data_IF_492301936566
#
_entry.id   IF_492301936566
#
_cell.length_a   1.000
_cell.length_b   1.000
_cell.length_c   1.000
_cell.angle_alpha   90.00
_cell.angle_beta   90.00
_cell.angle_gamma   90.00
#
_symmetry.space_group_name_H-M   'P 1'
#
loop_
_entity.id
_entity.type
_entity.pdbx_description
1 polymer ?
#
# COMPACT_ATOMS: atom_id res chain seq x y z
N UNK A 1 19.50 10.29 -12.13
CA UNK A 1 20.46 10.47 -11.52
C UNK A 1 21.70 8.92 -10.95
N UNK A 2 22.55 9.09 -10.99
CA UNK A 2 23.45 7.75 -10.36
C UNK A 2 24.32 8.13 -8.91
N UNK A 3 24.05 7.15 -8.13
CA UNK A 3 23.87 7.07 -6.48
C UNK A 3 25.00 6.52 -6.37
N UNK A 4 26.08 6.59 -5.93
CA UNK A 4 27.15 5.96 -4.98
C UNK A 4 27.72 6.39 -3.36
N UNK A 5 26.83 7.23 -2.55
CA UNK A 5 26.84 7.53 -2.00
C UNK A 5 25.24 7.60 -0.46
N UNK A 6 25.33 8.04 0.38
CA UNK A 6 24.13 8.32 1.07
C UNK A 6 23.63 9.27 1.01
N UNK A 7 23.35 10.27 -0.05
CA UNK A 7 22.42 11.61 -0.21
C UNK A 7 21.01 11.52 0.62
N UNK A 8 20.60 12.94 1.34
CA UNK A 8 19.34 13.07 1.88
C UNK A 8 18.78 13.88 0.93
N UNK A 9 17.55 13.45 0.45
CA UNK A 9 16.87 14.12 -0.45
C UNK A 9 15.40 14.69 0.51
N UNK A 10 15.11 15.87 0.72
CA UNK A 10 13.95 16.25 1.25
C UNK A 10 13.57 17.24 0.17
N UNK A 11 12.05 17.20 0.37
CA UNK A 11 11.48 18.24 -0.62
C UNK A 11 11.55 18.47 -1.50
N UNK A 12 12.01 17.31 -2.51
CA UNK A 12 12.69 17.32 -3.90
C UNK A 12 11.41 16.44 -4.44
N UNK A 13 11.73 17.34 -5.48
CA UNK A 13 10.58 16.63 -7.13
C UNK A 13 11.50 16.08 -8.11
N UNK A 14 10.98 15.04 -8.12
CA UNK A 14 11.51 13.90 -9.72
C UNK A 14 10.83 13.94 -10.51
N UNK A 15 10.90 14.62 -11.89
CA UNK A 15 9.57 14.71 -13.02
C UNK A 15 9.92 14.69 -14.56
N UNK A 16 9.40 13.69 -15.32
CA UNK A 16 9.33 13.23 -16.51
C UNK A 16 10.88 12.92 -16.93
N UNK A 17 11.44 11.88 -15.64
CA UNK A 17 12.66 11.21 -16.35
C UNK A 17 12.96 10.40 -16.64
N UNK A 18 13.93 10.02 -17.87
CA UNK A 18 14.01 8.66 -18.46
C UNK A 18 15.04 7.88 -18.43
N UNK A 19 15.69 6.90 -18.18
CA UNK A 19 16.74 6.26 -17.77
C UNK A 19 16.36 4.42 -18.07
N UNK A 20 17.52 4.00 -18.31
CA UNK A 20 17.31 2.70 -18.72
C UNK A 20 17.26 2.21 -17.13
N UNK A 21 17.26 2.33 -16.37
CA UNK A 21 17.29 1.22 -14.53
C UNK A 21 16.75 3.05 -13.95
N UNK A 22 16.26 2.97 -13.21
CA UNK A 22 15.55 4.19 -12.43
C UNK A 22 15.49 5.41 -12.87
N UNK A 23 14.53 5.80 -13.44
CA UNK A 23 14.17 7.09 -14.43
C UNK A 23 14.54 8.31 -13.53
N UNK A 24 14.67 8.35 -12.28
CA UNK A 24 14.71 9.14 -11.26
C UNK A 24 16.31 9.16 -10.85
N UNK A 25 15.99 7.65 -10.37
CA UNK A 25 17.36 7.75 -9.32
C UNK A 25 17.61 5.74 -9.51
N UNK A 26 19.09 5.95 -9.79
CA UNK A 26 19.53 4.54 -9.71
C UNK A 26 20.74 4.51 -8.65
N UNK A 27 20.56 3.29 -7.70
CA UNK A 27 21.55 3.16 -6.78
C UNK A 27 22.37 1.85 -6.63
N UNK A 28 23.96 1.97 -7.12
CA UNK A 28 24.25 1.44 -7.13
C UNK A 28 25.66 0.79 -6.43
N UNK A 29 25.92 0.76 -5.23
CA UNK A 29 26.16 0.62 -3.90
C UNK A 29 26.29 0.19 -2.76
N UNK A 30 26.93 -1.11 -2.31
CA UNK A 30 26.95 -1.83 -1.34
C UNK A 30 26.72 -1.17 0.17
N UNK A 31 27.32 0.29 -0.05
CA UNK A 31 27.60 0.99 1.12
C UNK A 31 26.44 2.33 1.44
N UNK A 32 25.77 2.46 -0.17
CA UNK A 32 24.80 3.49 0.31
C UNK A 32 23.57 3.53 1.02
N UNK A 33 23.40 3.99 1.62
CA UNK A 33 21.83 4.51 2.12
C UNK A 33 21.59 5.44 2.27
N UNK A 34 20.82 6.21 0.98
CA UNK A 34 20.19 7.28 0.56
C UNK A 34 18.27 7.44 1.10
N UNK A 35 18.34 8.14 1.77
CA UNK A 35 16.82 8.84 1.75
C UNK A 35 16.50 10.04 1.35
N UNK A 36 15.08 9.65 0.85
CA UNK A 36 14.05 10.62 0.21
C UNK A 36 12.98 10.45 1.06
N UNK A 37 13.10 11.48 1.87
CA UNK A 37 11.79 12.20 2.95
C UNK A 37 10.82 13.34 1.83
N UNK A 38 9.96 13.48 2.36
CA UNK A 38 9.11 14.63 1.25
C UNK A 38 9.06 14.60 -0.07
N UNK A 39 9.19 13.81 -0.44
CA UNK A 39 9.72 13.58 -2.02
C UNK A 39 8.51 12.84 -2.99
N UNK A 40 8.72 13.68 -4.36
CA UNK A 40 7.50 13.03 -5.17
C UNK A 40 8.14 13.00 -6.76
N UNK A 41 7.99 11.73 -6.66
CA UNK A 41 8.28 11.05 -8.07
C UNK A 41 6.76 11.03 -9.38
N UNK A 42 6.66 11.83 -10.05
CA UNK A 42 6.33 11.55 -11.18
C UNK A 42 6.15 11.52 -12.86
N UNK A 43 5.54 10.82 -13.15
CA UNK A 43 5.83 10.68 -14.88
C UNK A 43 7.05 9.71 -15.16
N UNK A 44 7.91 8.97 -13.97
CA UNK A 44 9.81 8.64 -14.54
C UNK A 44 9.41 7.62 -15.08
N UNK A 45 10.36 7.31 -15.79
CA UNK A 45 10.37 5.91 -16.96
C UNK A 45 11.80 5.49 -16.99
N UNK A 46 11.63 3.70 -16.74
CA UNK A 46 12.63 3.02 -17.20
C UNK A 46 12.41 1.97 -18.21
N UNK A 47 13.39 1.80 -19.51
CA UNK A 47 13.39 0.63 -20.11
C UNK A 47 13.85 -0.38 -20.21
N UNK A 48 14.01 -1.02 -18.55
CA UNK A 48 14.68 -1.86 -17.84
C UNK A 48 13.39 -1.67 -16.51
N UNK A 49 14.00 -1.37 -15.11
CA UNK A 49 13.34 -1.85 -13.97
C UNK A 49 13.69 -0.43 -13.25
N UNK A 50 12.90 -0.03 -12.22
CA UNK A 50 12.18 0.81 -11.51
C UNK A 50 12.20 2.24 -12.17
N UNK A 51 10.98 2.62 -12.25
CA UNK A 51 10.31 3.50 -13.42
C UNK A 51 11.13 4.98 -12.72
N UNK A 52 11.06 4.80 -11.33
CA UNK A 52 11.49 6.25 -10.49
C UNK A 52 12.92 5.49 -10.32
N UNK A 53 12.80 4.76 -8.97
CA UNK A 53 13.46 4.24 -8.23
C UNK A 53 14.31 3.01 -8.69
N UNK A 54 15.71 2.89 -8.98
CA UNK A 54 16.22 1.50 -9.02
C UNK A 54 17.69 0.83 -7.89
N UNK A 55 17.33 -0.01 -7.47
CA UNK A 55 18.47 -0.34 -6.42
C UNK A 55 19.00 -1.69 -7.25
N UNK A 56 20.37 -1.51 -7.25
CA UNK A 56 21.20 -2.58 -7.65
C UNK A 56 22.28 -2.98 -6.70
N UNK A 57 21.88 -3.73 -5.32
CA UNK A 57 23.01 -3.96 -4.29
C UNK A 57 23.13 -2.59 -3.26
N UNK A 58 22.07 -1.96 -3.27
CA UNK A 58 22.23 -0.61 -2.20
C UNK A 58 22.28 -1.24 -1.03
N UNK A 59 23.09 -0.50 -0.01
CA UNK A 59 22.98 -1.08 1.86
C UNK A 59 21.39 -1.21 2.06
N UNK A 60 20.56 0.23 2.38
CA UNK A 60 19.59 0.48 2.64
C UNK A 60 19.13 1.61 2.04
N UNK A 61 17.47 1.29 1.85
CA UNK A 61 16.74 2.70 1.34
C UNK A 61 15.78 3.18 2.08
N UNK A 62 15.53 4.52 2.69
CA UNK A 62 14.55 4.72 3.74
C UNK A 62 13.88 5.70 2.46
N UNK A 63 12.67 5.70 2.81
CA UNK A 63 11.40 6.31 1.77
C UNK A 63 10.79 7.00 2.96
N UNK A 64 10.44 8.01 3.09
CA UNK A 64 8.93 8.53 4.13
C UNK A 64 8.56 9.79 3.50
N UNK A 65 7.15 9.54 3.59
CA UNK A 65 6.21 10.65 2.67
C UNK A 65 6.19 10.86 1.38
N UNK A 66 6.75 10.07 0.99
CA UNK A 66 6.68 10.03 -0.42
C UNK A 66 5.82 9.54 -1.24
N UNK A 67 5.52 10.47 -2.68
CA UNK A 67 4.66 10.02 -3.59
C UNK A 67 5.35 9.41 -5.16
N UNK A 68 4.63 8.20 -5.17
CA UNK A 68 5.08 7.53 -6.41
C UNK A 68 4.12 7.95 -7.22
N UNK A 69 4.01 8.90 -8.34
CA UNK A 69 2.86 9.13 -8.97
C UNK A 69 3.17 8.70 -10.87
N UNK A 70 2.44 7.81 -11.55
CA UNK A 70 2.27 7.97 -12.96
C UNK A 70 3.73 7.06 -13.51
N UNK A 71 4.64 6.50 -12.76
CA UNK A 71 5.68 6.01 -13.07
C UNK A 71 5.45 4.80 -14.09
N UNK A 72 7.27 4.45 -14.95
CA UNK A 72 6.61 3.23 -15.68
C UNK A 72 7.81 2.27 -15.97
N UNK A 73 7.99 1.32 -15.87
CA UNK A 73 9.29 0.39 -16.41
C UNK A 73 8.92 -0.67 -17.42
N UNK A 74 9.63 -1.31 -18.53
CA UNK A 74 9.07 -2.36 -18.75
C UNK A 74 9.30 -3.33 -17.89
N UNK A 75 10.50 -3.75 -17.26
CA UNK A 75 9.94 -5.18 -16.15
C UNK A 75 9.82 -4.52 -14.95
N UNK A 76 9.86 -5.37 -13.82
CA UNK A 76 8.91 -5.16 -12.67
C UNK A 76 9.77 -3.67 -11.97
N UNK A 77 8.73 -3.24 -10.99
CA UNK A 77 8.81 -1.83 -10.02
C UNK A 77 8.78 -0.43 -11.06
N UNK A 78 8.01 -0.63 -11.72
CA UNK A 78 6.95 0.53 -12.21
C UNK A 78 7.34 1.80 -11.42
N UNK A 79 7.25 1.91 -10.11
CA UNK A 79 8.05 2.96 -9.41
C UNK A 79 9.17 2.42 -8.85
N UNK A 80 9.02 1.40 -8.33
CA UNK A 80 10.77 1.12 -7.29
C UNK A 80 10.61 -0.51 -7.30
N UNK A 81 12.22 -0.28 -7.79
CA UNK A 81 13.12 -2.11 -7.66
C UNK A 81 13.82 -2.26 -7.31
N UNK A 82 13.99 -2.91 -6.50
CA UNK A 82 15.13 -3.36 -5.44
C UNK A 82 15.64 -4.91 -5.00
N UNK A 83 16.96 -4.29 -6.26
CA UNK A 83 17.68 -5.96 -6.13
C UNK A 83 19.04 -6.00 -5.53
N UNK A 84 19.29 -7.30 -5.09
CA UNK A 84 20.44 -7.47 -3.94
C UNK A 84 21.07 -8.85 -4.70
N UNK A 85 22.08 -8.87 -5.58
CA UNK A 85 22.78 -10.44 -5.38
C UNK A 85 23.72 -10.94 -5.23
N UNK A 86 23.94 -9.94 -3.60
CA UNK A 86 25.12 -10.85 -2.69
C UNK A 86 24.16 -11.59 -1.92
N UNK A 87 25.25 -12.06 -0.70
CA UNK A 87 24.53 -13.66 0.11
C UNK A 87 24.07 -12.50 1.58
N UNK A 88 24.54 -11.25 1.76
CA UNK A 88 24.08 -10.29 3.00
C UNK A 88 22.81 -10.16 2.66
N UNK A 89 22.26 -10.32 3.76
CA UNK A 89 20.47 -9.57 4.20
C UNK A 89 20.46 -7.90 3.70
N UNK A 90 19.48 -7.21 3.23
CA UNK A 90 19.38 -6.02 3.27
C UNK A 90 18.25 -5.54 3.42
N UNK A 91 17.88 -4.18 3.93
CA UNK A 91 16.75 -4.01 4.59
C UNK A 91 16.16 -2.44 3.71
N UNK A 92 15.21 -2.91 3.24
CA UNK A 92 14.21 -1.31 2.82
C UNK A 92 13.48 -1.00 3.64
N UNK A 93 13.19 0.58 4.12
CA UNK A 93 11.56 1.07 4.99
C UNK A 93 11.58 1.99 3.67
N UNK A 94 9.72 1.49 3.97
CA UNK A 94 8.56 2.28 3.21
C UNK A 94 7.95 2.97 4.46
N UNK A 95 7.99 4.29 4.22
CA UNK A 95 6.97 4.63 5.28
C UNK A 95 6.10 5.98 4.75
N UNK A 96 4.57 6.34 5.54
CA UNK A 96 4.04 6.98 5.14
C UNK A 96 3.61 7.80 3.87
N UNK A 97 3.92 6.53 2.48
CA UNK A 97 3.95 6.69 1.31
C UNK A 97 2.68 6.40 0.42
N UNK A 98 2.86 7.09 -0.61
CA UNK A 98 1.74 6.82 -1.63
C UNK A 98 2.32 6.42 -2.57
N UNK A 99 2.25 5.67 -3.54
CA UNK A 99 2.54 4.31 -4.69
C UNK A 99 0.74 4.62 -5.57
N UNK A 100 0.94 5.79 -6.70
CA UNK A 100 -0.25 5.46 -7.37
C UNK A 100 0.23 5.32 -9.03
N UNK A 101 -1.02 5.08 -9.80
CA UNK A 101 -0.71 4.69 -11.27
C UNK A 101 0.60 4.41 -11.87
N UNK A 102 1.31 3.06 -11.14
CA UNK A 102 2.51 3.12 -11.13
C UNK A 102 2.35 1.83 -12.31
N UNK A 103 3.28 1.38 -12.84
CA UNK A 103 2.93 0.48 -14.06
C UNK A 103 3.97 -0.14 -14.54
N UNK A 104 3.58 -1.28 -15.01
CA UNK A 104 4.62 -2.51 -16.01
C UNK A 104 4.12 -2.91 -16.69
N UNK A 105 5.17 -3.55 -17.78
CA UNK A 105 4.60 -4.06 -19.07
C UNK A 105 5.09 -5.68 -19.22
N UNK A 106 6.13 -6.58 -18.38
CA UNK A 106 6.04 -7.85 -18.40
C UNK A 106 6.86 -8.10 -17.33
N UNK A 107 6.50 -8.07 -16.37
CA UNK A 107 7.34 -8.31 -14.88
C UNK A 107 6.45 -7.85 -13.80
N UNK A 108 6.00 -8.41 -12.44
CA UNK A 108 5.44 -8.73 -11.40
C UNK A 108 5.70 -7.54 -10.63
N UNK A 109 5.13 -6.73 -10.39
CA UNK A 109 4.95 -5.48 -8.32
C UNK A 109 5.02 -4.40 -9.47
N UNK A 110 4.06 -3.92 -10.56
CA UNK A 110 4.13 -2.50 -11.04
C UNK A 110 4.42 -1.43 -9.73
N UNK A 111 3.81 -1.70 -8.61
CA UNK A 111 4.34 -0.31 -7.33
C UNK A 111 5.61 -0.78 -7.28
N UNK A 112 6.32 -1.73 -6.54
CA UNK A 112 7.23 -2.28 -6.06
C UNK A 112 7.78 -3.42 -6.69
N UNK A 113 9.20 -3.80 -6.70
CA UNK A 113 9.57 -4.97 -7.03
C UNK A 113 10.96 -5.24 -6.54
N UNK A 114 10.74 -6.62 -5.76
CA UNK A 114 11.77 -6.89 -4.73
C UNK A 114 12.14 -8.26 -4.40
N UNK A 115 12.21 -9.08 -5.59
CA UNK A 115 12.13 -10.49 -5.74
C UNK A 115 13.97 -10.69 -5.66
N UNK A 116 14.75 -10.21 -4.84
CA UNK A 116 16.00 -11.38 -4.33
C UNK A 116 15.86 -11.90 -2.70
N UNK A 117 16.29 -12.90 -2.46
CA UNK A 117 15.95 -14.09 -1.43
C UNK A 117 16.43 -13.15 -0.10
N UNK A 118 17.43 -12.04 -0.38
CA UNK A 118 18.07 -11.24 0.51
C UNK A 118 17.38 -10.01 1.18
N UNK A 119 16.59 -9.54 0.21
CA UNK A 119 16.11 -8.31 0.53
C UNK A 119 14.66 -8.52 1.46
N UNK A 120 14.64 -7.59 2.36
CA UNK A 120 13.64 -7.26 3.47
C UNK A 120 13.34 -5.74 3.15
N UNK A 121 11.51 -5.67 3.12
CA UNK A 121 10.85 -4.53 2.71
C UNK A 121 10.07 -4.37 4.18
N UNK A 122 9.94 -3.73 4.92
CA UNK A 122 9.03 -2.38 6.15
C UNK A 122 8.41 -2.20 5.09
N UNK A 123 6.42 -2.09 5.01
CA UNK A 123 5.90 -1.02 4.42
C UNK A 123 5.02 -0.70 5.65
N UNK A 124 5.13 1.02 6.24
CA UNK A 124 4.53 0.95 7.47
C UNK A 124 3.78 2.18 6.53
N UNK A 125 2.31 2.08 7.21
CA UNK A 125 1.34 3.51 7.01
C UNK A 125 1.47 3.82 5.55
N UNK A 126 1.30 2.78 4.61
CA UNK A 126 1.36 3.07 2.55
C UNK A 126 0.49 2.83 2.30
N UNK A 127 -0.01 3.77 1.54
CA UNK A 127 -1.43 3.07 0.67
C UNK A 127 -0.47 2.80 -0.60
N UNK A 128 -0.58 1.90 -1.50
CA UNK A 128 -0.39 1.37 -2.90
C UNK A 128 -1.98 0.60 -2.91
N UNK A 129 -2.18 1.67 -4.47
CA UNK A 129 -3.40 1.68 -5.16
C UNK A 129 -2.68 2.05 -6.71
N UNK A 130 -4.34 2.04 -7.53
CA UNK A 130 -4.66 1.94 -8.78
C UNK A 130 -3.05 2.14 -9.85
N UNK A 131 -2.30 0.62 -9.49
CA UNK A 131 -1.09 0.37 -9.87
C UNK A 131 -1.45 -1.03 -10.93
N UNK A 132 -1.04 -0.80 -12.53
CA UNK A 132 -1.22 -1.64 -13.13
C UNK A 132 0.12 -2.87 -13.79
N UNK A 133 -0.24 -4.14 -13.60
CA UNK A 133 0.72 -4.96 -14.15
C UNK A 133 0.02 -5.81 -15.65
N UNK A 134 1.10 -5.50 -16.09
CA UNK A 134 0.68 -6.29 -17.60
C UNK A 134 0.80 -7.59 -16.96
N UNK A 135 1.36 -8.35 -16.10
CA UNK A 135 2.24 -9.29 -15.89
C UNK A 135 1.38 -10.12 -14.80
N UNK A 136 1.59 -9.96 -13.39
CA UNK A 136 0.72 -10.32 -12.24
C UNK A 136 1.21 -9.35 -10.69
N UNK A 137 1.01 -9.91 -9.68
CA UNK A 137 1.11 -9.29 -8.37
C UNK A 137 1.30 -7.44 -8.53
N UNK A 138 0.10 -6.38 -8.45
CA UNK A 138 0.19 -5.36 -9.22
C UNK A 138 0.69 -4.41 -8.38
N UNK A 139 0.17 -4.83 -7.57
CA UNK A 139 1.29 -3.83 -5.87
C UNK A 139 2.00 -4.27 -5.76
N UNK A 140 2.43 -5.64 -5.25
CA UNK A 140 4.10 -5.57 -4.51
C UNK A 140 4.21 -7.24 -5.08
N UNK A 141 5.41 -7.40 -5.70
CA UNK A 141 6.77 -7.85 -6.02
C UNK A 141 7.74 -8.66 -4.81
N UNK A 142 7.46 -9.59 -4.14
CA UNK A 142 9.31 -9.37 -2.66
C UNK A 142 9.02 -10.89 -2.91
N UNK A 143 10.49 -10.83 -2.25
CA UNK A 143 11.48 -11.69 -1.69
C UNK A 143 10.60 -12.07 0.29
N UNK A 144 10.82 -10.86 0.91
CA UNK A 144 10.28 -10.72 2.39
C UNK A 144 9.63 -9.66 2.18
N UNK A 145 8.63 -9.70 2.56
CA UNK A 145 8.35 -8.40 3.29
C UNK A 145 7.26 -7.77 4.66
N UNK A 146 7.16 -6.96 5.45
CA UNK A 146 6.62 -6.87 6.72
C UNK A 146 5.71 -5.64 6.37
N UNK A 147 4.65 -5.70 6.45
CA UNK A 147 3.38 -4.80 6.37
C UNK A 147 3.16 -3.95 7.40
N UNK A 148 2.93 -3.10 7.95
CA UNK A 148 2.18 -2.14 9.05
C UNK A 148 1.10 -1.16 8.48
N UNK A 149 0.04 -1.15 9.25
CA UNK A 149 -0.66 -0.09 8.92
C UNK A 149 -0.89 0.67 7.84
N UNK A 150 -1.01 -0.55 6.45
CA UNK A 150 -0.82 -0.01 5.40
C UNK A 150 -2.02 -0.26 4.32
N UNK A 151 -2.46 0.36 3.39
CA UNK A 151 -3.58 -0.16 2.48
C UNK A 151 -2.91 -0.31 1.45
N UNK A 152 -3.45 -1.71 0.71
CA UNK A 152 -3.38 -1.99 -0.72
C UNK A 152 -4.41 -2.57 -0.96
N UNK A 153 -5.11 -2.02 -2.27
CA UNK A 153 -6.02 -1.50 -2.89
C UNK A 153 -6.66 -1.19 -4.54
N UNK A 154 -7.20 -1.59 -5.35
CA UNK A 154 -7.39 -1.49 -6.50
C UNK A 154 -6.18 -1.28 -7.38
N UNK A 155 -5.76 -2.49 -7.08
CA UNK A 155 -4.40 -2.83 -7.90
C UNK A 155 -4.73 -3.91 -9.14
N UNK A 156 -4.17 -3.75 -10.49
CA UNK A 156 -5.02 -4.34 -11.45
C UNK A 156 -3.86 -4.92 -12.32
N UNK A 157 -4.67 -6.08 -13.08
CA UNK A 157 -3.03 -7.02 -13.84
C UNK A 157 -4.19 -7.49 -14.98
N UNK A 158 -3.33 -7.63 -16.11
CA UNK A 158 -3.68 -8.37 -17.33
C UNK A 158 -4.08 -9.89 -17.02
N UNK A 159 -3.15 -10.31 -15.89
CA UNK A 159 -3.07 -12.17 -15.87
C UNK A 159 -4.17 -12.18 -14.52
N UNK A 160 -4.62 -13.49 -14.13
CA UNK A 160 -5.02 -13.18 -12.90
C UNK A 160 -3.66 -13.25 -11.72
N UNK A 161 -4.16 -12.92 -10.46
CA UNK A 161 -2.80 -12.29 -9.85
C UNK A 161 -3.23 -12.22 -8.57
N UNK A 162 -2.20 -11.85 -7.31
CA UNK A 162 -2.56 -11.68 -6.35
C UNK A 162 -2.27 -10.42 -5.67
N UNK A 163 -2.57 -9.52 -5.36
CA UNK A 163 -2.27 -8.14 -5.02
C UNK A 163 -0.72 -8.10 -4.68
N UNK A 164 -0.48 -8.78 -3.75
CA UNK A 164 1.17 -8.81 -3.18
C UNK A 164 1.54 -10.32 -3.64
N UNK A 165 2.78 -10.48 -3.81
CA UNK A 165 3.33 -12.26 -3.76
C UNK A 165 4.90 -12.18 -3.47
N UNK A 166 5.30 -13.16 -2.42
CA UNK A 166 6.45 -13.39 -1.87
C UNK A 166 6.88 -14.46 -1.24
N UNK A 167 7.94 -15.10 -0.83
CA UNK A 167 8.55 -16.23 0.07
C UNK A 167 8.12 -16.21 1.43
N UNK A 168 8.38 -15.03 2.15
CA UNK A 168 8.01 -14.12 3.13
C UNK A 168 6.98 -13.36 4.02
N UNK A 169 6.05 -13.30 3.58
CA UNK A 169 5.39 -12.40 3.91
C UNK A 169 4.70 -12.39 5.25
N UNK A 170 4.39 -11.32 5.95
CA UNK A 170 3.92 -11.08 7.83
C UNK A 170 2.79 -9.84 7.47
N UNK A 171 1.94 -9.95 7.97
CA UNK A 171 0.78 -8.64 7.58
C UNK A 171 0.58 -8.44 9.05
N UNK A 172 0.47 -7.42 9.88
CA UNK A 172 -0.14 -6.88 10.88
C UNK A 172 -0.79 -5.58 10.43
N UNK A 173 -2.24 -5.42 11.50
CA UNK A 173 -2.96 -4.64 10.67
C UNK A 173 -3.02 -3.50 9.63
N UNK A 174 -3.34 -4.33 8.18
CA UNK A 174 -3.44 -3.99 7.11
C UNK A 174 -4.52 -3.99 6.45
N UNK A 175 -4.77 -2.92 5.49
CA UNK A 175 -6.42 -3.47 4.89
C UNK A 175 -5.62 -3.63 3.44
N UNK A 176 -6.23 -5.05 2.88
CA UNK A 176 -5.48 -5.64 1.51
C UNK A 176 -6.61 -6.08 0.89
N UNK A 177 -7.02 -5.32 -0.32
CA UNK A 177 -8.00 -6.10 -1.03
C UNK A 177 -7.69 -7.57 -1.13
N UNK A 178 -8.50 -8.54 -1.48
CA UNK A 178 -8.52 -9.91 -1.69
C UNK A 178 -7.24 -10.56 -0.60
N UNK A 179 -7.01 -10.21 0.71
CA UNK A 179 -6.18 -10.65 1.32
C UNK A 179 -6.23 -11.87 1.56
N UNK A 180 -7.01 -12.61 1.90
CA UNK A 180 -7.21 -14.04 2.10
C UNK A 180 -6.47 -15.36 0.89
N UNK A 181 -6.13 -14.71 -0.57
CA UNK A 181 -4.84 -15.14 -1.25
C UNK A 181 -3.82 -14.61 -1.13
N UNK A 182 -3.58 -13.89 0.30
CA UNK A 182 -2.10 -13.20 0.75
C UNK A 182 -1.62 -13.86 1.45
N UNK A 183 -0.33 -14.81 1.40
CA UNK A 183 0.45 -15.43 2.73
C UNK A 183 0.61 -14.60 3.43
N UNK A 184 0.73 -15.01 4.90
CA UNK A 184 0.67 -14.13 6.26
C UNK A 184 -0.35 -12.91 6.30
N UNK A 185 -1.50 -12.93 5.23
CA UNK A 185 -2.81 -12.42 5.90
C UNK A 185 -3.72 -13.18 7.04
N UNK A 186 -4.52 -12.13 7.95
CA UNK A 186 -5.01 -12.89 8.67
C UNK A 186 -6.18 -11.96 9.09
N UNK A 187 -7.51 -12.54 9.30
CA UNK A 187 -8.66 -11.69 9.64
C UNK A 187 -8.32 -11.15 10.68
N UNK A 188 -7.92 -11.75 12.06
CA UNK A 188 -8.25 -11.23 13.07
C UNK A 188 -7.36 -10.12 13.51
N UNK A 189 -6.70 -9.61 12.34
CA UNK A 189 -5.70 -8.57 12.60
C UNK A 189 -5.55 -7.92 11.55
N UNK A 190 -6.55 -7.51 10.50
CA UNK A 190 -6.11 -7.11 9.14
C UNK A 190 -7.76 -7.53 8.59
N UNK A 191 -7.71 -6.37 7.08
CA UNK A 191 -8.79 -5.98 6.84
C UNK A 191 -9.09 -6.50 5.38
N UNK A 192 -9.86 -7.04 5.03
CA UNK A 192 -10.56 -7.13 3.13
C UNK A 192 -12.09 -6.36 2.75
N UNK A 193 -12.21 -5.28 3.01
CA UNK A 193 -12.96 -4.33 2.92
C UNK A 193 -12.50 -3.11 1.70
N UNK A 194 -13.55 -2.76 1.49
CA UNK A 194 -13.44 -1.45 0.64
C UNK A 194 -12.85 -0.20 1.20
N UNK A 195 -11.64 0.47 1.16
CA UNK A 195 -11.01 1.75 1.93
C UNK A 195 -12.08 2.66 2.41
N UNK A 196 -12.99 3.24 1.12
CA UNK A 196 -13.91 3.85 0.94
C UNK A 196 -12.83 5.00 1.01
N UNK A 197 -11.64 5.49 -0.20
CA UNK A 197 -11.11 6.71 -0.03
C UNK A 197 -12.27 7.92 -0.88
N UNK A 198 -11.60 9.11 -0.33
CA UNK A 198 -12.63 10.69 -0.35
C UNK A 198 -12.75 10.72 -1.85
N UNK A 199 -11.85 10.63 -2.95
CA UNK A 199 -12.35 10.60 -4.41
C UNK A 199 -11.37 10.19 -5.44
N UNK A 200 -11.07 8.95 -5.00
CA UNK A 200 -10.16 8.59 -5.62
C UNK A 200 -9.68 8.86 -7.67
N UNK A 201 -10.99 8.81 -8.02
CA UNK A 201 -11.20 9.50 -9.36
C UNK A 201 -10.16 10.38 -9.80
N UNK A 202 -10.12 11.71 -8.80
CA UNK A 202 -9.17 13.27 -8.99
C UNK A 202 -7.97 12.62 -7.97
N UNK A 203 -7.44 11.81 -7.76
CA UNK A 203 -6.55 11.11 -7.13
C UNK A 203 -6.53 11.64 -5.53
N UNK A 204 -7.68 12.09 -4.79
CA UNK A 204 -7.80 11.72 -3.87
C UNK A 204 -7.83 10.66 -2.81
N UNK A 205 -6.97 9.93 -1.97
CA UNK A 205 -6.70 8.85 -1.41
C UNK A 205 -6.86 9.38 0.02
N UNK A 206 -7.58 9.87 0.58
CA UNK A 206 -7.60 10.03 2.01
C UNK A 206 -9.08 9.61 2.31
N UNK A 207 -9.09 8.90 3.57
CA UNK A 207 -10.11 8.48 3.80
C UNK A 207 -11.10 9.17 3.76
N UNK A 208 -12.77 8.42 3.65
CA UNK A 208 -13.72 9.08 4.16
C UNK A 208 -14.45 9.13 5.18
N UNK A 209 -15.74 9.68 5.51
CA UNK A 209 -15.92 9.57 6.85
C UNK A 209 -16.08 8.16 7.19
N UNK A 210 -16.80 7.29 6.57
CA UNK A 210 -17.50 6.25 6.67
C UNK A 210 -16.27 4.78 6.35
N UNK A 211 -15.15 5.69 6.55
CA UNK A 211 -13.67 4.37 6.21
C UNK A 211 -13.79 3.62 7.51
N UNK A 212 -13.65 2.26 7.77
CA UNK A 212 -13.25 1.31 8.85
C UNK A 212 -11.60 1.33 8.90
N UNK A 213 -11.07 1.99 7.75
CA UNK A 213 -9.34 1.99 7.84
C UNK A 213 -8.98 3.09 9.16
N UNK A 214 -10.26 3.77 9.76
CA UNK A 214 -9.79 5.41 10.27
C UNK A 214 -9.76 4.56 12.24
N UNK A 215 -8.79 4.86 12.80
CA UNK A 215 -7.99 4.40 14.18
C UNK A 215 -8.13 2.69 13.54
N UNK A 216 -7.95 2.06 12.66
CA UNK A 216 -8.09 0.50 12.73
C UNK A 216 -6.64 0.14 13.01
N UNK A 217 -5.26 0.81 12.72
CA UNK A 217 -4.16 0.43 12.72
C UNK A 217 -3.90 0.27 14.09
N UNK A 218 -2.28 -0.46 14.24
CA UNK A 218 -1.85 0.04 15.75
C UNK A 218 -0.59 0.55 15.85
N UNK A 219 -0.92 1.01 17.50
CA UNK A 219 -0.19 2.21 18.03
C UNK A 219 1.57 2.13 18.20
N UNK A 220 1.79 0.86 17.72
CA UNK A 220 3.09 -0.23 17.89
C UNK A 220 2.96 -1.28 17.50
N UNK A 221 4.30 -1.75 17.46
CA UNK A 221 4.69 -2.92 16.76
C UNK A 221 6.24 -3.31 16.96
N UNK A 222 6.36 -5.17 16.87
CA UNK A 222 7.46 -5.01 17.37
C UNK A 222 8.88 -5.46 15.89
N UNK A 223 9.65 -4.62 15.72
CA UNK A 223 10.66 -4.01 14.62
C UNK A 223 11.03 -5.78 14.34
N UNK A 224 11.09 -6.20 12.94
CA UNK A 224 11.43 -7.45 12.48
C UNK A 224 12.93 -7.71 12.41
N UNK A 225 13.64 -6.79 12.12
CA UNK A 225 15.02 -6.96 12.15
C UNK A 225 16.37 -6.87 13.31
N UNK A 226 15.23 -6.73 14.20
CA UNK A 226 15.98 -6.57 16.06
C UNK A 226 15.36 -6.75 17.13
N UNK A 227 13.84 -7.07 16.95
CA UNK A 227 12.94 -7.12 17.90
C UNK A 227 12.66 -6.47 19.00
N UNK A 228 12.94 -4.78 18.29
CA UNK A 228 12.63 -3.79 19.30
C UNK A 228 11.38 -2.91 19.19
N UNK A 229 10.55 -2.81 20.31
CA UNK A 229 9.21 -1.98 20.27
C UNK A 229 9.47 -0.62 19.34
N UNK A 230 8.93 -0.66 17.78
CA UNK A 230 8.20 0.38 17.47
C UNK A 230 6.95 1.03 17.80
N UNK A 231 7.18 2.32 18.46
CA UNK A 231 6.27 3.03 18.27
C UNK A 231 5.67 3.98 17.35
N UNK A 232 4.21 4.15 16.85
CA UNK A 232 3.96 4.46 15.90
C UNK A 232 3.61 6.38 16.52
N UNK A 233 4.63 7.27 15.73
CA UNK A 233 4.92 8.40 16.42
C UNK A 233 5.18 9.93 14.70
N UNK A 234 4.96 10.71 14.72
CA UNK A 234 5.51 11.35 13.74
C UNK A 234 4.16 11.89 13.24
N UNK A 235 4.44 12.46 11.59
CA UNK A 235 3.81 12.89 10.64
C UNK A 235 3.02 11.85 9.60
N UNK A 236 2.15 12.13 8.89
CA UNK A 236 1.43 11.36 7.70
C UNK A 236 2.17 12.39 6.55
N UNK A 237 1.37 11.28 5.22
CA UNK A 237 1.47 12.39 3.92
C UNK A 237 0.91 13.65 3.90
N UNK A 238 0.32 14.15 4.92
CA UNK A 238 -0.62 15.31 4.74
C UNK A 238 0.34 15.87 5.99
N UNK A 239 1.03 16.27 6.26
CA UNK A 239 1.78 16.78 7.80
C UNK A 239 0.77 16.53 9.17
N UNK A 240 -0.43 15.78 9.10
CA UNK A 240 -1.41 15.45 10.72
C UNK A 240 -0.83 14.20 11.25
N UNK A 241 -0.58 14.47 12.35
CA UNK A 241 -0.22 13.63 13.34
C UNK A 241 -0.78 12.51 13.28
N UNK A 242 0.40 11.24 13.43
CA UNK A 242 0.24 9.61 13.40
C UNK A 242 -0.90 9.12 14.77
N UNK A 243 -0.74 9.78 15.67
CA UNK A 243 -2.08 9.35 16.47
C UNK A 243 -2.81 10.74 17.01
N UNK A 244 -3.88 10.53 16.51
CA UNK A 244 -4.91 11.83 16.79
C UNK A 244 -5.94 11.22 16.08
N UNK A 245 -7.38 11.41 17.52
CA UNK A 245 -6.82 12.42 18.56
C UNK A 245 -5.92 11.74 19.93
N UNK A 246 -5.42 12.27 20.77
CA UNK A 246 -4.48 11.55 21.27
C UNK A 246 -4.91 10.60 22.42
N UNK A 247 -4.14 9.52 22.01
CA UNK A 247 -4.67 7.96 22.75
C UNK A 247 -5.85 7.34 21.75
N UNK A 248 -5.64 7.37 20.45
CA UNK A 248 -6.35 6.73 19.43
C UNK A 248 -5.52 5.73 19.42
N UNK A 249 -5.77 5.06 18.09
CA UNK A 249 -5.01 3.96 17.27
C UNK A 249 -4.64 5.09 15.99
N UNK A 250 -3.81 5.24 15.23
CA UNK A 250 -3.51 5.71 13.70
C UNK A 250 -5.17 4.80 12.81
N UNK A 251 -4.91 5.54 11.88
CA UNK A 251 -5.31 5.33 10.61
C UNK A 251 -4.66 4.13 9.77
N UNK A 252 -5.41 3.48 9.09
CA UNK A 252 -4.71 2.50 8.18
C UNK A 252 -3.80 3.34 6.91
N UNK A 253 -3.19 3.52 5.75
CA UNK A 253 -2.79 4.46 4.92
C UNK A 253 -1.67 5.31 5.16
N UNK A 254 -1.87 6.11 4.30
CA UNK A 254 -1.17 7.24 4.04
C UNK A 254 -1.30 8.29 4.66
N UNK A 255 -2.35 8.73 5.08
CA UNK A 255 -3.65 9.66 5.80
C UNK A 255 -3.99 9.50 6.81
N UNK A 256 -4.12 10.11 7.75
CA UNK A 256 -4.55 9.99 9.12
C UNK A 256 -5.76 10.90 8.93
N UNK A 257 -7.14 10.87 9.74
CA UNK A 257 -8.52 11.67 10.29
C UNK A 257 -8.26 12.29 10.92
N UNK A 258 -9.29 13.41 11.25
CA UNK A 258 -9.05 14.00 12.99
C UNK A 258 -9.78 12.91 14.06
N UNK A 259 -10.93 12.21 13.38
CA UNK A 259 -12.12 11.44 14.22
C UNK A 259 -10.56 9.89 14.44
N UNK A 260 -11.18 9.18 15.29
CA UNK A 260 -10.51 8.16 16.16
C UNK A 260 -11.12 6.85 15.51
N UNK A 261 -12.12 7.04 15.05
CA UNK A 261 -13.12 5.38 14.90
C UNK A 261 -13.85 6.06 13.02
N UNK A 262 -14.44 5.34 12.66
CA UNK A 262 -15.94 5.85 11.82
C UNK A 262 -17.41 6.00 13.18
N UNK A 263 -17.65 7.02 12.82
CA UNK A 263 -19.06 7.35 13.24
C UNK A 263 -19.83 6.30 12.62
N UNK A 264 -20.08 6.00 11.06
CA UNK A 264 -20.82 4.35 10.57
C UNK A 264 -20.19 3.57 11.15
N UNK A 265 -21.95 3.08 11.06
CA UNK A 265 -22.07 1.48 12.01
C UNK A 265 -21.23 0.45 10.33
N UNK A 266 -20.56 -1.15 10.90
CA UNK A 266 -20.65 -1.89 9.99
C UNK A 266 -20.84 -2.45 8.96
N UNK A 267 -20.75 -2.99 7.57
CA UNK A 267 -21.72 -3.03 7.26
C UNK A 267 -22.78 -4.71 7.87
N UNK A 268 -23.55 -4.75 7.05
CA UNK A 268 -24.37 -6.06 7.51
C UNK A 268 -23.35 -7.57 6.53
N UNK A 269 -23.65 -8.35 7.24
CA UNK A 269 -23.06 -9.59 6.72
C UNK A 269 -24.16 -10.91 6.12
N UNK A 270 -23.89 -11.75 6.01
CA UNK A 270 -24.86 -13.30 4.89
C UNK A 270 -25.78 -12.36 4.32
N UNK A 271 -26.21 -11.27 3.84
CA UNK A 271 -27.31 -10.84 3.16
C UNK A 271 -27.52 -12.39 2.18
N UNK A 272 -29.02 -13.03 2.40
CA UNK A 272 -29.50 -13.39 1.96
C UNK A 272 -31.05 -13.31 1.27
N UNK A 273 -31.12 -13.69 -0.05
CA UNK A 273 -32.44 -13.83 -0.58
C UNK A 273 -33.20 -15.05 -0.80
N UNK A 274 -34.34 -14.80 -0.19
CA UNK A 274 -35.82 -16.25 0.00
C UNK A 274 -36.54 -15.42 -0.82
N UNK A 275 -36.93 -16.57 -2.57
CA UNK A 275 -37.73 -16.17 -3.27
C UNK A 275 -39.12 -17.12 -2.58
N UNK A 276 -40.10 -15.93 -2.85
CA UNK A 276 -41.75 -16.64 -2.02
C UNK A 276 -42.62 -16.22 -3.33
N UNK A 277 -43.78 -16.33 -2.65
CA UNK A 277 -44.40 -16.17 -3.84
C UNK A 277 -45.19 -14.76 -3.85
N UNK A 278 -44.60 -14.04 -4.73
CA UNK A 278 -44.84 -12.62 -4.99
C UNK A 278 -44.19 -11.54 -4.04
N UNK A 279 -43.08 -12.17 -3.62
CA UNK A 279 -42.10 -11.45 -1.95
C UNK A 279 -41.70 -11.80 -2.15
N UNK A 280 -40.76 -11.03 -1.62
CA UNK A 280 -38.63 -11.74 -1.48
C UNK A 280 -38.27 -10.87 -0.11
N UNK A 281 -38.26 -12.09 0.42
CA UNK A 281 -37.82 -12.14 2.36
C UNK A 281 -36.06 -11.96 2.10
N UNK A 282 -35.60 -10.68 2.61
CA UNK A 282 -33.88 -10.44 3.29
C UNK A 282 -33.85 -11.14 4.02
N UNK A 283 -32.62 -11.43 4.69
CA UNK A 283 -32.06 -12.07 5.58
C UNK A 283 -30.60 -11.54 6.08
N UNK A 284 -30.35 -10.86 6.57
CA UNK A 284 -28.71 -10.29 6.82
C UNK A 284 -28.31 -10.31 8.70
N UNK A 285 -27.13 -10.93 8.98
CA UNK A 285 -26.82 -11.15 10.40
C UNK A 285 -26.81 -9.35 10.62
N UNK A 286 -27.40 -9.30 12.28
CA UNK A 286 -27.04 -7.93 12.74
C UNK A 286 -25.77 -7.77 13.12
N UNK A 287 -25.50 -6.31 12.80
CA UNK A 287 -24.14 -5.91 13.10
C UNK A 287 -24.48 -5.33 14.56
N UNK A 288 -23.05 -5.77 15.28
CA UNK A 288 -22.97 -5.25 16.93
C UNK A 288 -22.46 -4.17 17.14
N UNK A 289 -23.10 -2.79 16.30
CA UNK A 289 -23.71 -1.25 16.61
C UNK A 289 -24.40 -1.34 17.52
N UNK A 290 -25.07 -0.67 18.48
CA UNK A 290 -25.93 -0.50 19.38
C UNK A 290 -26.93 0.64 19.25
N UNK A 291 -26.38 1.28 17.87
CA UNK A 291 -26.88 2.84 17.62
C UNK A 291 -27.46 2.94 16.10
N UNK A 292 -27.41 1.77 15.54
CA UNK A 292 -28.10 1.65 14.01
C UNK A 292 -29.30 1.54 14.23
N UNK A 293 -29.50 3.09 13.21
CA UNK A 293 -30.91 3.83 13.14
C UNK A 293 -31.65 3.20 11.85
N UNK A 294 -31.10 2.99 10.78
CA UNK A 294 -32.06 2.17 10.01
C UNK A 294 -30.95 1.05 9.06
N UNK A 295 -31.47 0.87 8.27
CA UNK A 295 -31.08 -0.30 7.32
C UNK A 295 -31.79 0.41 5.55
N UNK A 296 -31.22 1.01 4.42
CA UNK A 296 -31.70 1.23 3.68
C UNK A 296 -31.32 -0.24 2.30
N UNK A 297 -32.35 -0.64 1.68
CA UNK A 297 -32.51 -1.57 0.89
C UNK A 297 -32.88 -1.37 -0.56
N UNK A 298 -32.14 -1.26 -1.65
CA UNK A 298 -32.28 -0.91 -2.62
C UNK A 298 -32.38 -1.85 -3.75
N UNK A 299 -33.51 -1.99 -5.07
CA UNK A 299 -33.95 -3.01 -5.82
C UNK A 299 -33.57 -2.29 -7.34
N UNK A 300 -33.78 -3.33 -7.86
CA UNK A 300 -33.53 -3.01 -9.48
C UNK A 300 -34.09 -4.27 -10.34
N UNK A 301 -35.00 -3.30 -11.27
CA UNK A 301 -36.06 -4.30 -12.07
C UNK A 301 -34.94 -5.29 -13.48
N UNK A 302 -33.92 -4.46 -13.25
CA UNK A 302 -33.05 -5.27 -14.91
C UNK A 302 -31.25 -5.22 -14.16
N UNK A 303 -31.03 -6.02 -14.42
CA UNK A 303 -29.23 -5.89 -13.92
C UNK A 303 -28.62 -5.01 -15.03
N UNK A 304 -27.98 -3.80 -14.45
CA UNK A 304 -27.38 -3.25 -15.02
C UNK A 304 -26.50 -3.72 -16.36
N UNK A 305 -27.08 -2.70 -17.59
CA UNK A 305 -26.33 -2.78 -18.59
C UNK A 305 -25.34 -2.06 -19.07
#
# INVERSE_FOLDING_TARGET
MYIESSPYFENCSFTDNTAYQGGAAFISSETSEPQFINCSFNGNSATDTGGAIATLNAAEILIDRCVFDENSATSGGGALAIFYYNQTQKWATISNSLFINNSNTNAPGAAIAASSSNVHIIIEHTTITNNYSSSSNPAVEVSNAHFFNSIIWDNSTANDGWPISGADIQITNSLIENGGMVPGFNYANSLDIDPLFTDPANDDYTLSLASHAIGAGVGSYSHPRNGSTVNIEGLDLADSARVQPANSNPDLGAYERAEAETPYPDSPTNLSAEELHREVRLSWDSVDATDVAYYIIYQAIEPDS
#
